data_IF_376053303946
#
_entry.id   IF_376053303946
#
_cell.length_a   1.000
_cell.length_b   1.000
_cell.length_c   1.000
_cell.angle_alpha   90.00
_cell.angle_beta   90.00
_cell.angle_gamma   90.00
#
_symmetry.space_group_name_H-M   'P 1'
#
loop_
_entity.id
_entity.type
_entity.pdbx_description
1 polymer ?
#
# COMPACT_ATOMS: atom_id res chain seq x y z
N UNK A 1 -7.07 -3.44 14.38
CA UNK A 1 -6.17 -3.02 13.54
C UNK A 1 -4.77 -3.01 13.87
N UNK A 2 -3.37 -2.16 13.48
CA UNK A 2 -2.45 -2.20 13.76
C UNK A 2 -1.89 -1.33 13.21
N UNK A 3 -1.19 -0.02 13.65
CA UNK A 3 -0.76 0.89 13.01
C UNK A 3 1.16 0.94 13.48
N UNK A 4 2.08 0.74 12.84
CA UNK A 4 3.94 0.41 12.87
C UNK A 4 4.26 1.76 12.80
N UNK A 5 5.26 2.17 13.60
CA UNK A 5 6.19 3.57 13.66
C UNK A 5 7.03 2.80 12.57
N UNK A 6 8.16 3.95 12.17
CA UNK A 6 9.65 3.75 12.25
C UNK A 6 10.65 4.30 12.33
N UNK A 7 11.37 4.77 13.13
CA UNK A 7 12.23 5.15 13.87
C UNK A 7 13.65 5.75 13.21
N UNK A 8 14.43 6.79 13.24
CA UNK A 8 15.56 7.48 12.31
C UNK A 8 16.97 6.39 12.07
N UNK A 9 16.74 5.18 13.05
CA UNK A 9 17.17 3.52 12.68
C UNK A 9 17.00 2.98 12.13
N UNK A 10 15.47 3.10 10.93
CA UNK A 10 14.71 2.50 10.29
C UNK A 10 14.75 1.19 11.35
N UNK A 11 14.31 1.08 12.64
CA UNK A 11 13.59 -0.08 13.56
C UNK A 11 11.82 0.21 13.41
N UNK A 12 11.41 -0.74 13.52
CA UNK A 12 9.49 -0.59 13.27
C UNK A 12 9.66 -0.66 14.90
N UNK A 13 8.10 0.30 15.11
CA UNK A 13 8.15 0.16 16.50
C UNK A 13 6.57 0.30 16.63
N UNK A 14 5.48 -0.33 17.22
CA UNK A 14 4.11 -0.22 17.66
C UNK A 14 3.78 1.18 18.04
N UNK A 15 2.56 1.72 16.85
CA UNK A 15 2.32 3.15 17.37
C UNK A 15 1.04 3.21 17.81
N UNK A 16 0.15 2.55 17.46
CA UNK A 16 -0.85 2.42 17.88
C UNK A 16 -1.55 0.80 17.65
N UNK A 17 -2.78 0.39 18.59
CA UNK A 17 -3.88 -0.68 17.83
C UNK A 17 -5.14 -0.76 18.22
N UNK A 18 -6.03 -1.62 17.47
CA UNK A 18 -7.43 -0.69 17.87
C UNK A 18 -8.29 -2.37 17.48
N UNK A 19 -8.80 -3.05 18.61
CA UNK A 19 -9.79 -3.93 18.56
C UNK A 19 -11.48 -3.42 18.25
N UNK A 20 -11.72 -4.14 16.92
CA UNK A 20 -12.85 -3.26 16.11
C UNK A 20 -13.68 -4.49 15.72
N UNK A 21 -14.90 -4.23 15.20
CA UNK A 21 -16.04 -5.26 14.82
C UNK A 21 -16.03 -6.19 13.80
N UNK A 22 -14.78 -5.33 12.97
CA UNK A 22 -14.12 -5.94 11.65
C UNK A 22 -13.30 -4.85 10.79
N UNK A 23 -13.23 -5.69 9.67
CA UNK A 23 -12.21 -4.70 8.92
C UNK A 23 -13.26 -4.36 7.38
N UNK A 24 -13.73 -2.97 7.85
CA UNK A 24 -14.68 -2.19 7.47
C UNK A 24 -14.44 -0.88 7.05
N UNK A 25 -15.01 -0.64 6.37
CA UNK A 25 -14.74 1.24 5.93
C UNK A 25 -14.90 2.06 7.17
N UNK A 26 -15.89 1.99 7.82
CA UNK A 26 -15.89 2.93 9.01
C UNK A 26 -14.56 2.27 10.43
N UNK A 27 -14.67 1.20 10.42
CA UNK A 27 -13.42 0.96 11.70
C UNK A 27 -11.69 1.54 10.72
N UNK A 28 -11.85 1.09 9.66
CA UNK A 28 -10.22 1.82 9.14
C UNK A 28 -10.66 3.70 9.10
N UNK A 29 -11.40 4.23 8.48
CA UNK A 29 -12.04 5.41 8.71
C UNK A 29 -11.58 5.92 10.14
N UNK A 30 -12.63 5.40 11.08
CA UNK A 30 -12.25 5.89 12.55
C UNK A 30 -10.83 5.64 13.04
N UNK A 31 -10.20 4.53 13.04
CA UNK A 31 -8.84 4.44 13.49
C UNK A 31 -7.61 5.07 13.04
N UNK A 32 -8.07 5.05 11.54
CA UNK A 32 -6.94 6.08 10.84
C UNK A 32 -7.08 7.79 11.26
N UNK A 33 -8.27 7.81 11.21
CA UNK A 33 -8.89 9.31 11.98
C UNK A 33 -8.20 9.41 13.79
N UNK A 34 -8.05 8.72 14.36
CA UNK A 34 -7.68 8.70 15.61
C UNK A 34 -5.81 8.55 15.38
N UNK A 35 -5.55 8.21 14.91
CA UNK A 35 -3.87 8.22 14.42
C UNK A 35 -3.48 9.44 13.95
N UNK A 36 -4.34 10.11 12.81
CA UNK A 36 -3.87 11.22 12.60
C UNK A 36 -4.06 12.50 13.84
N UNK A 37 -5.12 12.47 13.92
CA UNK A 37 -5.54 13.59 15.43
C UNK A 37 -4.98 13.67 17.01
N UNK A 38 -3.95 12.42 16.85
CA UNK A 38 -3.72 12.12 18.27
C UNK A 38 -2.21 11.90 18.65
N UNK A 39 -1.55 11.25 16.98
CA UNK A 39 0.15 10.68 17.43
C UNK A 39 0.45 11.41 15.68
N UNK A 40 0.01 12.07 14.77
CA UNK A 40 0.93 12.14 13.09
C UNK A 40 0.24 13.99 12.67
N UNK A 41 0.76 14.11 13.88
CA UNK A 41 0.19 15.95 13.61
C UNK A 41 1.26 17.00 12.74
N UNK A 42 1.39 15.77 11.70
CA UNK A 42 2.46 16.90 10.74
C UNK A 42 2.47 16.50 9.25
N UNK A 43 3.08 17.28 8.71
CA UNK A 43 2.98 17.06 7.07
C UNK A 43 3.99 16.03 6.50
N UNK A 44 4.21 15.73 5.25
CA UNK A 44 5.13 14.87 4.47
C UNK A 44 5.22 13.67 5.37
N UNK A 45 4.43 12.87 5.62
CA UNK A 45 4.01 11.49 6.38
C UNK A 45 3.97 10.52 5.00
N UNK A 46 4.92 9.46 5.00
CA UNK A 46 4.61 8.24 4.17
C UNK A 46 3.75 7.31 5.06
N UNK A 47 2.92 6.93 4.19
CA UNK A 47 2.03 5.55 5.14
C UNK A 47 2.11 4.63 3.66
N UNK A 48 2.64 3.49 4.67
CA UNK A 48 2.41 1.86 3.64
C UNK A 48 0.97 1.21 4.21
N UNK A 49 0.33 0.69 3.52
CA UNK A 49 -1.18 -0.07 3.88
C UNK A 49 -1.37 -1.08 2.84
N UNK A 50 -1.89 -2.17 2.86
CA UNK A 50 -2.44 -2.87 2.38
C UNK A 50 -3.24 -2.40 1.10
N UNK A 51 -3.58 -2.55 0.01
CA UNK A 51 -4.68 -2.03 -0.93
C UNK A 51 -5.81 -2.48 -0.57
N UNK A 52 -6.80 -2.67 0.58
CA UNK A 52 -7.71 -2.97 0.75
C UNK A 52 -8.87 -1.83 0.50
N UNK A 53 -10.22 -2.44 0.34
CA UNK A 53 -10.98 -1.33 -0.36
C UNK A 53 -11.26 0.01 0.82
N UNK A 54 -11.62 -0.82 2.26
CA UNK A 54 -12.04 0.21 3.30
C UNK A 54 -10.91 1.36 3.55
N UNK A 55 -9.53 0.64 3.62
CA UNK A 55 -8.10 1.36 3.54
C UNK A 55 -8.28 2.34 2.64
N UNK A 56 -8.45 2.15 1.27
CA UNK A 56 -8.60 3.30 0.12
C UNK A 56 -9.35 4.50 0.23
N UNK A 57 -10.78 3.86 1.01
CA UNK A 57 -11.54 4.52 1.02
C UNK A 57 -10.81 6.24 1.95
N UNK A 58 -10.23 5.53 3.34
CA UNK A 58 -9.96 6.10 4.56
C UNK A 58 -9.20 7.23 3.66
N UNK A 59 -8.35 6.77 3.02
CA UNK A 59 -7.43 7.55 2.03
C UNK A 59 -7.42 8.70 0.87
N UNK A 60 -9.18 8.35 0.34
CA UNK A 60 -9.66 9.05 -0.22
C UNK A 60 -11.06 10.13 0.34
N UNK A 61 -10.86 9.91 1.62
CA UNK A 61 -11.67 11.11 2.23
C UNK A 61 -10.95 11.91 2.96
N UNK A 62 -10.89 13.13 2.17
CA UNK A 62 -9.39 14.53 2.37
C UNK A 62 -9.97 15.06 3.68
N UNK A 63 -11.07 14.85 4.49
CA UNK A 63 -11.53 15.12 5.81
C UNK A 63 -11.08 14.25 7.07
N UNK A 64 -10.11 13.10 6.34
CA UNK A 64 -9.57 12.15 7.24
C UNK A 64 -7.54 13.30 7.24
N UNK A 65 -7.39 13.87 6.48
CA UNK A 65 -6.65 14.74 6.01
C UNK A 65 -4.73 13.67 5.81
N UNK A 66 -5.50 12.62 5.07
CA UNK A 66 -4.31 11.47 4.79
C UNK A 66 -3.78 12.15 3.34
N UNK A 67 -4.88 12.93 2.81
CA UNK A 67 -4.15 13.59 1.61
C UNK A 67 -3.00 14.49 1.54
N UNK A 68 -2.50 14.65 0.40
CA UNK A 68 -1.03 15.36 0.17
C UNK A 68 -1.75 17.18 0.44
N UNK A 69 -1.04 17.91 1.04
CA UNK A 69 0.15 17.51 1.07
C UNK A 69 0.70 16.90 2.53
N UNK A 70 -0.26 16.62 3.38
CA UNK A 70 -0.21 15.78 4.43
C UNK A 70 0.53 14.51 5.12
N UNK A 71 0.20 13.54 3.58
CA UNK A 71 0.12 12.54 3.31
C UNK A 71 0.63 11.71 2.24
N UNK A 72 1.54 10.94 1.98
CA UNK A 72 1.76 9.88 0.49
C UNK A 72 1.48 8.79 0.81
N UNK A 73 0.21 8.15 0.35
CA UNK A 73 -0.04 6.70 0.63
C UNK A 73 0.72 5.98 -0.43
N UNK A 74 1.24 4.74 0.07
CA UNK A 74 2.04 3.17 -1.03
C UNK A 74 1.37 2.33 -0.69
N UNK A 75 1.55 1.28 -1.30
CA UNK A 75 0.93 0.30 -0.96
C UNK A 75 2.11 -0.86 -0.93
N UNK A 76 1.83 -1.60 0.27
CA UNK A 76 2.48 -2.54 0.73
C UNK A 76 3.12 -3.69 0.00
N UNK A 77 4.14 -3.79 -0.91
CA UNK A 77 4.87 -4.56 -1.38
C UNK A 77 4.51 -5.75 -0.36
N UNK A 78 4.70 -6.64 0.46
CA UNK A 78 4.52 -7.78 1.10
C UNK A 78 3.02 -7.97 0.86
N UNK A 79 2.21 -7.63 1.13
CA UNK A 79 0.83 -7.69 1.04
C UNK A 79 0.44 -7.37 -0.78
N UNK A 80 0.89 -6.65 -1.38
CA UNK A 80 0.49 -6.95 -2.86
C UNK A 80 1.06 -8.06 -3.10
N UNK A 81 2.19 -8.65 -3.21
CA UNK A 81 2.62 -9.56 -3.94
C UNK A 81 1.77 -11.43 -2.88
N UNK A 82 1.34 -11.01 -2.04
CA UNK A 82 0.80 -11.84 -1.33
C UNK A 82 -0.87 -12.18 -2.08
N UNK A 83 -1.62 -10.77 -2.77
CA UNK A 83 -2.73 -10.28 -3.07
C UNK A 83 -2.76 -11.26 -4.50
N UNK A 84 -1.53 -11.37 -5.32
CA UNK A 84 -1.04 -11.24 -6.40
C UNK A 84 -0.98 -13.17 -6.28
N UNK A 85 -0.06 -13.53 -5.66
CA UNK A 85 -0.34 -14.39 -5.39
C UNK A 85 -1.69 -15.56 -5.13
N UNK A 86 -2.23 -14.84 -4.52
CA UNK A 86 -3.94 -15.53 -4.29
C UNK A 86 -4.36 -15.75 -5.54
N UNK A 87 -4.46 -14.57 -6.93
CA UNK A 87 -4.74 -14.67 -7.85
C UNK A 87 -4.13 -15.50 -8.69
N UNK A 88 -2.69 -15.54 -9.23
CA UNK A 88 -2.04 -16.02 -10.06
C UNK A 88 -1.49 -17.30 -9.95
N UNK A 89 -0.60 -17.54 -8.27
CA UNK A 89 -0.16 -18.86 -7.87
C UNK A 89 0.94 -19.08 -8.74
N UNK A 90 1.85 -17.82 -9.33
CA UNK A 90 2.33 -18.15 -9.75
C UNK A 90 4.04 -17.45 -9.51
N UNK A 91 5.25 -18.24 -9.18
CA UNK A 91 6.44 -17.93 -8.36
C UNK A 91 7.03 -16.63 -9.20
N UNK A 92 7.33 -17.39 -10.49
CA UNK A 92 7.83 -16.63 -11.67
C UNK A 92 7.43 -15.19 -11.84
N UNK A 93 6.41 -15.12 -11.89
CA UNK A 93 5.55 -13.97 -12.41
C UNK A 93 5.44 -13.23 -10.87
N UNK A 94 5.66 -14.00 -9.55
CA UNK A 94 5.65 -12.83 -8.24
C UNK A 94 7.38 -12.82 -8.00
N UNK A 95 7.80 -13.11 -8.64
CA UNK A 95 9.38 -12.92 -8.35
C UNK A 95 10.52 -11.87 -9.62
N UNK A 96 9.15 -11.59 -10.88
CA UNK A 96 9.26 -10.24 -11.63
C UNK A 96 8.55 -9.09 -11.50
N UNK A 97 7.19 -9.42 -10.17
CA UNK A 97 6.65 -8.06 -9.81
C UNK A 97 7.60 -7.83 -8.79
N UNK A 98 8.49 -8.27 -7.89
CA UNK A 98 8.96 -8.11 -6.97
C UNK A 98 10.62 -7.16 -7.31
N UNK A 99 10.99 -7.72 -8.37
CA UNK A 99 11.88 -7.09 -9.21
C UNK A 99 11.72 -5.60 -9.89
N UNK A 100 10.20 -5.16 -10.50
CA UNK A 100 9.82 -4.07 -10.91
C UNK A 100 9.37 -3.77 -9.66
N UNK A 101 8.43 -3.73 -8.54
CA UNK A 101 8.73 -2.91 -6.99
C UNK A 101 9.91 -2.42 -6.40
N UNK A 102 11.19 -2.82 -7.28
CA UNK A 102 12.63 -2.54 -6.14
C UNK A 102 13.25 -1.64 -7.43
N UNK A 103 12.48 -1.62 -8.25
CA UNK A 103 13.55 -0.74 -9.43
C UNK A 103 13.73 0.94 -9.51
N UNK A 104 14.55 1.24 -9.10
CA UNK A 104 14.84 2.95 -9.01
C UNK A 104 14.73 3.60 -10.43
N UNK A 105 14.54 3.08 -11.18
CA UNK A 105 14.85 3.17 -13.28
C UNK A 105 13.06 2.95 -13.94
N UNK A 106 12.37 4.19 -13.76
CA UNK A 106 11.60 4.22 -14.68
C UNK A 106 11.36 3.22 -15.87
N UNK A 107 12.44 3.36 -16.79
CA UNK A 107 13.15 2.08 -17.53
C UNK A 107 12.60 0.53 -17.10
N UNK A 108 13.53 0.18 -16.35
CA UNK A 108 13.74 -1.32 -15.98
C UNK A 108 12.24 -1.95 -15.21
N UNK A 109 11.84 -0.87 -14.51
CA UNK A 109 10.31 -0.91 -13.96
C UNK A 109 9.29 -1.41 -15.10
N UNK A 110 9.43 -0.42 -16.32
CA UNK A 110 8.62 -0.83 -17.09
C UNK A 110 9.32 -2.15 -18.00
N UNK A 111 10.35 -2.26 -18.35
CA UNK A 111 10.87 -4.09 -18.74
C UNK A 111 10.22 -5.10 -17.86
N UNK A 112 10.12 -5.24 -16.66
CA UNK A 112 9.76 -6.06 -15.75
C UNK A 112 8.48 -6.16 -16.10
N UNK A 113 7.41 -4.69 -15.99
CA UNK A 113 6.40 -4.92 -16.68
C UNK A 113 5.54 -5.10 -17.79
N UNK A 114 6.07 -4.85 -18.71
CA UNK A 114 6.56 -5.66 -19.91
C UNK A 114 6.85 -7.02 -20.25
N UNK A 115 7.73 -7.84 -19.70
CA UNK A 115 8.20 -9.13 -19.18
C UNK A 115 6.93 -9.91 -18.55
N UNK A 116 6.15 -9.83 -17.08
CA UNK A 116 5.15 -9.92 -16.84
C UNK A 116 3.99 -9.59 -17.96
N UNK A 117 3.11 -9.43 -18.87
CA UNK A 117 2.19 -8.67 -19.65
C UNK A 117 3.06 -9.92 -20.56
N UNK A 118 4.08 -10.75 -21.26
CA UNK A 118 4.59 -10.96 -22.28
C UNK A 118 4.23 -12.57 -21.58
N UNK A 119 4.51 -12.85 -20.01
CA UNK A 119 3.92 -13.84 -19.45
C UNK A 119 2.66 -14.45 -19.47
N UNK A 120 2.04 -13.25 -18.95
CA UNK A 120 0.65 -13.04 -18.45
C UNK A 120 0.05 -11.72 -18.51
N UNK A 121 -0.91 -11.77 -19.71
CA UNK A 121 -1.59 -10.56 -19.86
C UNK A 121 -2.58 -9.89 -18.83
N UNK A 122 -3.39 -11.00 -18.18
CA UNK A 122 -4.04 -10.74 -16.71
C UNK A 122 -3.34 -9.91 -16.23
N UNK A 123 -2.35 -10.94 -15.77
CA UNK A 123 -1.36 -10.30 -14.51
C UNK A 123 -0.96 -8.82 -15.05
N UNK A 124 -0.39 -8.19 -16.52
CA UNK A 124 -0.24 -7.30 -16.10
C UNK A 124 -1.05 -6.26 -15.70
N UNK A 125 -2.66 -6.71 -16.86
CA UNK A 125 -4.17 -6.12 -16.54
C UNK A 125 -4.53 -5.51 -15.24
N UNK A 126 -4.13 -6.87 -14.22
CA UNK A 126 -4.58 -6.70 -12.87
C UNK A 126 -3.86 -5.79 -11.65
N UNK A 127 -2.42 -5.59 -12.39
CA UNK A 127 -1.41 -4.69 -11.80
C UNK A 127 -1.66 -3.36 -12.59
N UNK A 128 -1.63 -3.35 -13.48
CA UNK A 128 -2.37 -1.38 -13.87
C UNK A 128 -3.59 -1.22 -13.48
N UNK A 129 -4.96 -2.13 -13.21
CA UNK A 129 -6.24 -1.41 -12.74
C UNK A 129 -5.53 -0.86 -10.88
N UNK A 130 -4.29 -1.33 -10.42
CA UNK A 130 -4.13 -0.77 -9.36
C UNK A 130 -3.54 0.71 -9.35
N UNK A 131 -4.36 2.07 -9.07
CA UNK A 131 -3.86 3.11 -8.82
C UNK A 131 -2.41 3.21 -8.19
N UNK A 132 -1.34 3.47 -8.76
CA UNK A 132 -0.13 4.06 -8.37
C UNK A 132 -0.36 5.29 -8.61
N UNK A 133 -0.33 6.13 -7.42
CA UNK A 133 -0.28 7.38 -7.24
C UNK A 133 1.20 7.71 -7.28
N UNK A 134 1.51 8.97 -8.65
CA UNK A 134 2.62 9.25 -9.00
C UNK A 134 3.40 9.85 -7.99
#
# INVERSE_FOLDING_TARGET
MIAMGCDGYNQLFPLAFALTDGENVDSWGWFLACIRNRVTQRRGLCVISDHYPGIMAAFADVYLGWSEPNAYHRICMRHLASNFMTHFKDKCLKQLLCKAAFETKVEKFNMHMKTIGRINQDALSWLEAIPFEK
#
